data_IF_409070231786
#
_entry.id   IF_409070231786
#
_cell.length_a   1.000
_cell.length_b   1.000
_cell.length_c   1.000
_cell.angle_alpha   90.00
_cell.angle_beta   90.00
_cell.angle_gamma   90.00
#
_symmetry.space_group_name_H-M   'P 1'
#
loop_
_entity.id
_entity.type
_entity.pdbx_description
1 polymer ?
#
# COMPACT_ATOMS: atom_id res chain seq x y z
N UNK A 1 24.52 6.83 -3.36
CA UNK A 1 23.79 5.98 -4.29
C UNK A 1 23.02 5.18 -2.63
N UNK A 2 21.60 5.39 -2.76
CA UNK A 2 20.45 4.37 -1.91
C UNK A 2 20.76 2.68 -2.68
N UNK A 3 20.83 1.77 -1.38
CA UNK A 3 20.86 0.46 -1.39
C UNK A 3 19.49 -0.15 -1.99
N UNK A 4 19.58 -1.17 -2.39
CA UNK A 4 17.55 -1.42 -2.80
C UNK A 4 16.93 -1.17 -1.25
N UNK A 5 15.84 -0.71 -1.41
CA UNK A 5 14.89 -0.55 -0.55
C UNK A 5 14.48 -2.17 0.29
N UNK A 6 15.06 -2.01 1.23
CA UNK A 6 14.55 -3.63 2.38
C UNK A 6 12.49 -3.41 2.79
N UNK A 7 12.30 -3.78 1.60
CA UNK A 7 10.35 -3.74 1.43
C UNK A 7 9.60 -4.41 3.23
N UNK A 8 10.44 -5.18 3.54
CA UNK A 8 10.65 -6.39 4.65
C UNK A 8 10.55 -5.69 5.79
N UNK A 9 12.03 -4.74 5.81
CA UNK A 9 12.40 -3.89 6.84
C UNK A 9 10.86 -3.18 7.31
N UNK A 10 10.94 -2.21 5.87
CA UNK A 10 9.62 -1.05 6.34
C UNK A 10 8.48 -1.71 6.75
N UNK A 11 8.24 -3.01 6.38
CA UNK A 11 7.14 -3.74 7.12
C UNK A 11 6.78 -4.30 8.82
N UNK A 12 8.12 -4.15 9.03
CA UNK A 12 8.40 -4.64 10.15
C UNK A 12 8.69 -3.83 11.08
N UNK A 13 8.88 -2.35 10.55
CA UNK A 13 9.07 -1.01 11.55
C UNK A 13 8.31 -0.66 11.56
N UNK A 14 6.52 -1.55 11.17
CA UNK A 14 5.52 -0.77 11.72
C UNK A 14 4.19 -1.88 12.35
N UNK A 15 4.36 -1.46 13.94
CA UNK A 15 3.52 -2.30 14.27
C UNK A 15 2.19 -2.87 13.79
N UNK A 16 1.71 -1.72 13.09
CA UNK A 16 -0.12 -1.96 12.52
C UNK A 16 0.59 -3.09 11.00
N UNK A 17 1.39 -2.37 10.36
CA UNK A 17 1.84 -3.43 9.05
C UNK A 17 2.10 -5.03 9.82
N UNK A 18 2.47 -5.35 10.49
CA UNK A 18 2.86 -6.42 11.33
C UNK A 18 1.42 -7.29 11.80
N UNK A 19 0.31 -6.38 12.33
CA UNK A 19 -0.72 -6.50 13.14
C UNK A 19 -1.61 -7.29 11.43
N UNK A 20 -1.22 -6.35 10.22
CA UNK A 20 -2.46 -7.37 9.64
C UNK A 20 -1.54 -8.25 8.73
N UNK A 21 0.01 -8.66 8.92
CA UNK A 21 0.32 -10.02 8.41
C UNK A 21 0.53 -9.64 6.79
N UNK A 22 1.12 -7.75 6.13
CA UNK A 22 1.50 -7.56 5.37
C UNK A 22 2.73 -8.27 4.94
N UNK A 23 2.81 -8.73 3.80
CA UNK A 23 4.02 -9.03 2.74
C UNK A 23 4.17 -8.05 1.97
N UNK A 24 5.53 -8.51 1.30
CA UNK A 24 5.61 -7.78 -0.14
C UNK A 24 7.02 -8.45 -1.03
N UNK A 25 6.52 -8.04 -2.52
CA UNK A 25 7.49 -8.43 -2.75
C UNK A 25 7.97 -7.65 -4.31
N UNK A 26 8.95 -7.46 -4.80
CA UNK A 26 9.14 -6.48 -5.87
C UNK A 26 9.51 -7.04 -6.94
N UNK A 27 8.84 -7.03 -8.42
CA UNK A 27 9.13 -7.53 -9.75
C UNK A 27 9.04 -6.53 -10.76
N UNK A 28 9.22 -7.04 -12.07
CA UNK A 28 9.87 -5.52 -13.32
C UNK A 28 8.12 -4.55 -12.96
N UNK A 29 7.28 -4.95 -12.28
CA UNK A 29 6.36 -4.09 -12.28
C UNK A 29 6.03 -2.71 -11.14
N UNK A 30 6.71 -3.76 -9.95
CA UNK A 30 6.80 -2.88 -9.13
C UNK A 30 6.55 -3.65 -7.61
N UNK A 31 6.25 -2.90 -7.05
CA UNK A 31 5.89 -3.98 -5.29
C UNK A 31 4.34 -4.53 -5.99
N UNK A 32 4.61 -5.80 -5.51
CA UNK A 32 3.35 -6.95 -5.27
C UNK A 32 3.35 -6.78 -3.63
N UNK A 33 2.23 -5.83 -3.55
CA UNK A 33 1.57 -6.03 -1.88
C UNK A 33 0.89 -7.29 -1.39
N UNK A 34 0.94 -8.04 -0.64
CA UNK A 34 0.16 -9.42 -0.15
C UNK A 34 -0.25 -9.33 1.13
N UNK A 35 -2.02 -9.39 1.37
CA UNK A 35 -2.31 -9.50 2.78
C UNK A 35 -3.15 -10.78 3.24
N UNK A 36 -2.42 -11.95 3.51
CA UNK A 36 -2.73 -13.22 3.72
C UNK A 36 -4.06 -13.28 4.69
N UNK A 37 -5.43 -13.84 4.46
CA UNK A 37 -6.13 -13.86 5.15
C UNK A 37 -5.58 -14.44 6.21
N UNK A 38 -6.64 -13.98 7.55
CA UNK A 38 -6.24 -14.00 8.73
C UNK A 38 -8.14 -13.98 9.56
N UNK A 39 -8.37 -14.61 10.55
CA UNK A 39 -10.04 -14.55 11.15
C UNK A 39 -10.27 -13.29 11.66
N UNK A 40 -9.15 -12.58 12.33
CA UNK A 40 -8.96 -10.99 12.68
C UNK A 40 -9.67 -10.43 11.88
N UNK A 41 -9.03 -10.17 10.70
CA UNK A 41 -9.51 -9.16 9.45
C UNK A 41 -10.95 -9.23 9.13
N UNK A 42 -11.52 -10.26 9.46
CA UNK A 42 -12.85 -10.53 8.90
C UNK A 42 -14.10 -9.53 9.50
N UNK A 43 -14.93 -8.33 9.29
CA UNK A 43 -15.18 -7.64 9.71
C UNK A 43 -17.50 -7.97 9.56
N UNK A 44 -17.16 -8.91 8.80
CA UNK A 44 -18.84 -8.90 8.60
C UNK A 44 -18.46 -11.04 8.25
N UNK A 45 -19.25 -11.28 9.30
CA UNK A 45 -18.94 -13.12 9.80
C UNK A 45 -20.04 -14.04 8.76
N UNK A 46 -20.90 -12.90 8.22
CA UNK A 46 -22.33 -13.63 7.72
C UNK A 46 -21.59 -13.79 6.22
N UNK A 47 -20.93 -12.33 5.63
CA UNK A 47 -20.49 -12.81 4.26
C UNK A 47 -19.87 -14.12 4.03
N UNK A 48 -18.46 -14.59 4.43
CA UNK A 48 -17.76 -13.49 5.13
C UNK A 48 -17.19 -12.87 4.49
N UNK A 49 -16.73 -11.41 4.67
CA UNK A 49 -15.78 -10.00 4.06
C UNK A 49 -14.80 -9.59 5.00
N UNK A 50 -13.89 -8.98 4.70
CA UNK A 50 -13.15 -8.44 5.44
C UNK A 50 -13.12 -7.18 5.40
N UNK A 51 -12.89 -6.88 7.15
CA UNK A 51 -12.92 -5.17 7.17
C UNK A 51 -12.45 -3.98 6.09
N UNK A 52 -13.69 -3.31 5.71
CA UNK A 52 -13.09 -2.16 4.95
C UNK A 52 -11.95 -1.21 5.53
N UNK A 53 -11.77 -1.36 6.89
CA UNK A 53 -10.60 -0.40 7.25
C UNK A 53 -9.32 -1.42 7.21
N UNK A 54 -9.23 -2.54 7.08
CA UNK A 54 -8.13 -3.48 6.80
C UNK A 54 -8.16 -3.36 5.44
N UNK A 55 -8.60 -3.15 4.71
CA UNK A 55 -8.31 -3.50 3.12
C UNK A 55 -8.36 -1.98 2.82
N UNK A 56 -8.50 -0.78 3.30
CA UNK A 56 -8.10 0.44 2.99
C UNK A 56 -6.36 0.81 3.61
N UNK A 57 -6.63 0.30 4.96
CA UNK A 57 -5.53 -0.02 4.94
C UNK A 57 -4.17 -0.76 4.69
N UNK A 58 -4.15 -1.47 4.21
CA UNK A 58 -3.24 -2.29 3.11
C UNK A 58 -3.52 -1.34 1.83
N UNK A 59 -4.18 -0.83 0.90
CA UNK A 59 -3.66 -0.15 0.56
C UNK A 59 -3.24 1.28 0.93
N UNK A 60 -3.02 1.65 1.46
CA UNK A 60 -2.41 2.75 2.11
C UNK A 60 -0.95 2.19 2.01
N UNK A 61 -0.57 1.19 2.91
CA UNK A 61 0.43 0.63 2.81
C UNK A 61 0.88 0.77 1.65
N UNK A 62 0.50 0.18 0.97
CA UNK A 62 0.96 -0.60 -0.59
C UNK A 62 1.46 1.05 -1.63
N UNK A 63 0.83 1.82 -1.52
CA UNK A 63 1.13 3.28 -1.89
C UNK A 63 3.00 3.59 -1.07
N UNK A 64 2.70 3.20 0.09
CA UNK A 64 3.80 3.79 0.80
C UNK A 64 5.22 2.55 0.41
N UNK A 65 5.24 1.33 0.31
CA UNK A 65 5.79 1.00 -0.26
C UNK A 65 6.38 0.77 -1.75
N UNK A 66 5.72 1.65 -2.61
CA UNK A 66 5.74 1.74 -4.08
C UNK A 66 6.26 2.91 -3.98
N UNK A 67 5.91 3.73 -2.93
CA UNK A 67 6.85 5.11 -3.28
C UNK A 67 8.39 4.92 -2.84
N UNK A 68 8.15 4.00 -1.65
CA UNK A 68 9.50 4.05 -1.25
C UNK A 68 10.75 3.51 -1.71
N UNK A 69 10.08 1.99 -2.83
CA UNK A 69 10.64 1.23 -4.15
C UNK A 69 11.75 2.11 -4.95
N UNK A 70 10.33 3.53 -5.62
CA UNK A 70 10.91 4.15 -6.68
C UNK A 70 11.45 5.07 -6.01
N UNK A 71 11.43 5.45 -4.99
CA UNK A 71 12.14 6.57 -4.40
C UNK A 71 13.82 6.41 -3.72
N UNK A 72 13.60 5.02 -3.75
CA UNK A 72 14.51 4.15 -3.02
C UNK A 72 14.95 4.97 -1.56
N UNK A 73 14.21 5.42 -0.76
CA UNK A 73 13.86 5.80 0.61
C UNK A 73 13.39 5.13 1.49
N UNK A 74 14.19 4.60 2.68
CA UNK A 74 13.34 4.16 3.51
C UNK A 74 12.70 5.00 4.56
N UNK A 75 13.30 6.35 4.25
CA UNK A 75 11.99 7.18 5.23
C UNK A 75 10.97 7.19 5.02
N UNK A 76 9.90 7.43 6.13
CA UNK A 76 8.50 7.09 5.95
C UNK A 76 7.93 8.25 5.36
N UNK A 77 6.89 8.32 4.34
CA UNK A 77 5.87 9.16 3.86
C UNK A 77 4.71 8.78 4.34
N UNK A 78 3.99 10.33 4.95
CA UNK A 78 2.40 10.65 5.77
C UNK A 78 1.28 10.63 4.58
N UNK A 79 -0.05 9.91 4.61
CA UNK A 79 -0.87 10.63 4.15
C UNK A 79 -1.19 11.48 4.55
N UNK A 80 -1.90 12.49 3.92
CA UNK A 80 -2.58 13.71 3.83
C UNK A 80 -3.82 13.34 4.44
N UNK A 81 -4.26 12.69 3.05
CA UNK A 81 -5.33 11.96 2.83
C UNK A 81 -5.52 10.99 1.79
N UNK A 82 -6.59 10.13 2.32
CA UNK A 82 -6.69 8.96 0.98
C UNK A 82 -8.65 9.42 0.53
N UNK A 83 -9.27 8.59 -0.59
CA UNK A 83 -10.40 8.58 -1.04
C UNK A 83 -10.61 7.29 -1.50
N UNK A 84 -11.24 5.90 -0.84
CA UNK A 84 -11.18 5.04 -1.01
C UNK A 84 -13.11 4.21 -1.82
N UNK A 85 -12.84 3.30 -2.80
CA UNK A 85 -13.76 3.27 -3.56
C UNK A 85 -13.36 1.46 -3.41
N UNK A 86 -14.98 1.02 -2.83
CA UNK A 86 -15.45 -0.38 -2.33
C UNK A 86 -15.98 -0.70 -3.25
N UNK A 87 -15.56 -1.23 -4.53
CA UNK A 87 -16.22 -1.85 -5.67
C UNK A 87 -16.94 -3.28 -5.61
N UNK A 88 -16.33 -4.47 -4.63
CA UNK A 88 -17.29 -5.31 -4.29
C UNK A 88 -16.23 -6.23 -2.32
N UNK A 89 -17.06 -6.81 -2.14
CA UNK A 89 -16.45 -7.42 -0.93
C UNK A 89 -15.24 -7.92 -1.26
N UNK A 90 -14.28 -7.86 -0.20
CA UNK A 90 -13.37 -8.20 -0.02
C UNK A 90 -13.15 -9.88 0.74
N UNK A 91 -13.89 -10.60 0.46
CA UNK A 91 -13.91 -12.04 0.52
C UNK A 91 -12.64 -13.00 1.53
N UNK A 92 -12.90 -13.89 1.78
CA UNK A 92 -12.23 -14.90 2.50
C UNK A 92 -11.05 -15.43 2.33
N UNK A 93 -10.01 -14.64 1.60
CA UNK A 93 -9.24 -14.81 0.52
C UNK A 93 -8.07 -13.87 0.56
N UNK A 94 -6.90 -14.50 0.52
CA UNK A 94 -5.68 -13.60 0.11
C UNK A 94 -6.12 -12.53 -0.55
N UNK A 95 -5.52 -11.42 -0.33
CA UNK A 95 -5.84 -10.10 -1.21
C UNK A 95 -4.20 -9.46 -1.71
N UNK A 96 -4.36 -9.61 -3.05
CA UNK A 96 -3.08 -8.61 -3.48
C UNK A 96 -3.15 -7.36 -3.75
N UNK A 97 -2.12 -6.39 -4.19
CA UNK A 97 -2.55 -5.20 -4.00
C UNK A 97 -1.16 -4.49 -4.75
N UNK A 98 -1.20 -3.43 -5.65
CA UNK A 98 0.04 -2.53 -6.78
C UNK A 98 -0.65 -1.04 -6.56
N UNK A 99 0.21 -0.57 -6.01
CA UNK A 99 0.35 1.26 -6.02
C UNK A 99 1.02 1.38 -7.79
N UNK A 100 0.59 2.94 -8.04
CA UNK A 100 1.09 3.54 -9.07
C UNK A 100 1.54 5.02 -8.81
N UNK A 101 2.27 5.58 -8.99
CA UNK A 101 2.76 6.75 -8.70
C UNK A 101 1.96 7.65 -9.53
N UNK A 102 1.29 8.59 -9.24
CA UNK A 102 0.54 9.29 -10.45
C UNK A 102 0.92 10.57 -10.56
N UNK A 103 2.19 11.15 -9.69
CA UNK A 103 3.03 12.15 -9.85
C UNK A 103 3.78 12.51 -8.66
N UNK A 104 4.62 12.56 -8.79
CA UNK A 104 5.81 12.82 -7.64
C UNK A 104 6.22 14.10 -7.84
N UNK A 105 6.13 14.91 -6.72
CA UNK A 105 6.07 16.22 -7.18
C UNK A 105 7.45 16.49 -5.83
N UNK A 106 7.59 17.78 -5.64
CA UNK A 106 8.62 18.18 -4.43
C UNK A 106 8.43 17.76 -3.09
N UNK A 107 7.05 17.66 -2.49
CA UNK A 107 6.47 17.13 -1.31
C UNK A 107 5.92 16.70 -0.94
N UNK A 108 4.70 16.09 -1.83
CA UNK A 108 3.68 15.69 -2.17
C UNK A 108 3.63 14.94 -3.30
N UNK A 109 3.37 13.77 -2.95
CA UNK A 109 3.15 12.28 -4.19
C UNK A 109 1.68 12.19 -4.28
N UNK A 110 1.30 11.69 -5.76
CA UNK A 110 -0.28 11.51 -5.69
C UNK A 110 -0.07 9.95 -6.08
N UNK A 111 -0.31 8.60 -5.32
CA UNK A 111 -0.11 7.52 -5.53
C UNK A 111 -1.93 6.91 -5.66
N UNK A 112 -1.92 5.52 -6.62
CA UNK A 112 -3.12 5.37 -6.95
C UNK A 112 -2.60 3.59 -6.42
N UNK A 113 -3.50 2.97 -5.66
CA UNK A 113 -3.37 1.71 -5.68
C UNK A 113 -4.50 1.04 -5.84
N UNK A 114 -4.51 -0.49 -6.57
CA UNK A 114 -5.81 -1.24 -6.53
C UNK A 114 -5.33 -2.49 -5.97
N UNK A 115 -7.02 -3.23 -5.37
CA UNK A 115 -6.88 -4.27 -4.68
C UNK A 115 -7.86 -5.22 -5.62
N UNK A 116 -7.39 -7.03 -5.42
CA UNK A 116 -7.63 -7.43 -5.91
C UNK A 116 -7.82 -9.17 -5.17
N UNK A 117 -8.32 -10.14 -5.73
CA UNK A 117 -8.08 -11.88 -4.83
C UNK A 117 -8.08 -12.52 -6.22
N UNK A 118 -8.76 -12.58 -6.63
CA UNK A 118 -8.72 -13.54 -7.78
C UNK A 118 -9.01 -12.91 -9.79
N UNK A 119 -8.70 -11.93 -9.58
CA UNK A 119 -8.64 -11.57 -10.90
C UNK A 119 -8.63 -10.09 -10.78
N UNK A 120 -7.18 -9.77 -11.13
CA UNK A 120 -6.13 -8.15 -11.12
C UNK A 120 -7.40 -7.12 -11.91
N UNK A 121 -8.00 -7.61 -13.04
CA UNK A 121 -8.70 -7.31 -14.05
C UNK A 121 -10.39 -6.65 -13.12
N UNK A 122 -10.91 -6.98 -11.83
CA UNK A 122 -12.00 -7.02 -11.04
C UNK A 122 -11.20 -6.91 -9.88
N UNK A 123 -11.01 -5.54 -9.47
CA UNK A 123 -10.36 -5.34 -8.19
C UNK A 123 -11.18 -5.08 -7.23
N UNK A 124 -11.11 -5.52 -6.00
CA UNK A 124 -12.23 -5.19 -4.61
C UNK A 124 -12.49 -3.51 -4.16
N UNK A 125 -11.45 -3.18 -4.32
CA UNK A 125 -11.16 -1.80 -3.89
C UNK A 125 -9.88 -0.93 -4.21
N UNK A 126 -10.17 0.45 -4.53
CA UNK A 126 -9.59 1.20 -5.13
C UNK A 126 -9.38 2.65 -4.44
N UNK A 127 -8.06 2.73 -3.89
CA UNK A 127 -7.83 4.07 -3.39
C UNK A 127 -6.35 4.99 -3.67
N UNK A 128 -6.88 6.55 -3.85
CA UNK A 128 -6.67 7.43 -3.86
C UNK A 128 -5.73 8.40 -3.14
N UNK A 129 -4.46 8.57 -2.70
CA UNK A 129 -3.62 9.19 -1.87
C UNK A 129 -2.77 10.64 -2.17
N UNK A 130 -2.69 11.50 -1.17
CA UNK A 130 -1.67 12.13 -1.10
C UNK A 130 -1.04 11.94 -0.19
N UNK A 131 0.21 11.51 -0.49
CA UNK A 131 1.42 11.51 0.22
C UNK A 131 2.59 12.62 1.06
N UNK A 132 3.22 12.83 1.67
CA UNK A 132 3.56 14.08 2.25
C UNK A 132 5.19 13.03 2.33
N UNK A 133 5.98 13.93 1.19
CA UNK A 133 7.47 13.14 0.87
C UNK A 133 8.55 13.79 2.17
N UNK A 134 8.86 12.38 2.96
CA UNK A 134 9.92 12.93 3.70
C UNK A 134 11.08 14.21 3.58
N UNK A 135 11.17 14.79 4.49
CA UNK A 135 11.97 16.05 4.31
C UNK A 135 12.87 15.91 3.80
N UNK A 136 14.24 14.40 3.62
CA UNK A 136 15.27 13.84 2.71
C UNK A 136 14.80 13.82 1.59
N UNK A 137 13.79 13.56 0.93
CA UNK A 137 13.75 13.22 -0.61
C UNK A 137 12.99 15.04 -1.07
N UNK A 138 12.05 15.66 -0.35
CA UNK A 138 12.18 17.30 -1.00
C UNK A 138 13.44 17.74 -1.01
N UNK A 139 14.53 17.97 -0.58
CA UNK A 139 15.74 18.45 -0.54
C UNK A 139 16.45 18.22 -1.27
N UNK A 140 16.39 16.69 -1.80
CA UNK A 140 17.46 16.18 -3.02
C UNK A 140 16.38 16.78 -4.55
N UNK A 141 15.21 17.39 -4.50
CA UNK A 141 14.62 17.75 -5.91
C UNK A 141 15.18 18.91 -6.41
N UNK A 142 15.21 20.06 -5.20
CA UNK A 142 16.01 21.24 -5.08
C UNK A 142 17.37 20.96 -5.64
N UNK A 143 18.14 20.26 -6.33
CA UNK A 143 19.60 20.53 -6.59
C UNK A 143 19.78 20.44 -7.95
#
# INVERSE_FOLDING_TARGET
>A
MTGPVDLKAIIQSSPFSRFLGIEAQADERGVLAILPIRDELIGNVMLPAMHGGCVASFLEIACLLQLAYETGTNAPARAIDISVEYLRPARRATTYARARIRRLGKRVAVVHAEAWQHDEDKPVCLLQSHLRLPATLAVKDQA
#
